data_IF_914751371599
#
_entry.id   IF_914751371599
#
_cell.length_a   1.000
_cell.length_b   1.000
_cell.length_c   1.000
_cell.angle_alpha   90.00
_cell.angle_beta   90.00
_cell.angle_gamma   90.00
#
_symmetry.space_group_name_H-M   'P 1'
#
loop_
_entity.id
_entity.type
_entity.pdbx_description
1 polymer ?
#
# COMPACT_ATOMS: atom_id res chain seq x y z
N UNK A 1 1.42 8.09 18.20
CA UNK A 1 1.99 6.39 17.95
C UNK A 1 0.89 6.37 17.39
N UNK A 2 0.72 6.32 15.86
CA UNK A 2 -0.37 5.78 15.45
C UNK A 2 -0.04 4.40 14.61
N UNK A 3 -0.96 3.52 14.88
CA UNK A 3 -0.89 2.06 14.55
C UNK A 3 -0.82 1.55 13.52
N UNK A 4 0.29 0.58 13.49
CA UNK A 4 0.55 0.10 12.44
C UNK A 4 -0.54 -0.85 11.68
N UNK A 5 -0.44 -0.74 10.65
CA UNK A 5 -1.42 -1.41 9.70
C UNK A 5 -0.85 -2.71 9.62
N UNK A 6 -0.81 -3.76 10.20
CA UNK A 6 -0.61 -5.22 9.97
C UNK A 6 -0.98 -6.04 8.46
N UNK A 7 -2.38 -6.22 8.90
CA UNK A 7 -3.14 -6.77 8.00
C UNK A 7 -4.74 -6.48 7.49
N UNK A 8 -5.29 -6.47 6.55
CA UNK A 8 -6.33 -5.71 6.53
C UNK A 8 -7.39 -7.09 6.25
N UNK A 9 -8.14 -7.98 6.78
CA UNK A 9 -9.35 -8.96 6.71
C UNK A 9 -10.74 -8.42 6.11
N UNK A 10 -10.97 -8.54 4.76
CA UNK A 10 -12.13 -8.85 4.33
C UNK A 10 -12.74 -10.32 4.35
N UNK A 11 -14.07 -10.12 4.47
CA UNK A 11 -15.02 -11.47 3.64
C UNK A 11 -14.30 -12.46 2.96
N UNK A 12 -13.49 -11.92 1.65
CA UNK A 12 -13.11 -12.74 0.54
C UNK A 12 -11.54 -12.54 0.56
N UNK A 13 -10.70 -11.17 0.63
CA UNK A 13 -9.65 -11.48 0.90
C UNK A 13 -8.83 -10.86 2.37
N UNK A 14 -7.46 -11.54 2.37
CA UNK A 14 -6.57 -11.28 3.58
C UNK A 14 -5.78 -10.44 2.77
N UNK A 15 -5.29 -9.10 2.55
CA UNK A 15 -4.09 -8.50 2.61
C UNK A 15 -3.03 -7.88 3.77
N UNK A 16 -1.79 -8.49 3.22
CA UNK A 16 -0.47 -7.86 4.35
C UNK A 16 -0.28 -6.67 3.96
N UNK A 17 0.16 -5.92 5.03
CA UNK A 17 0.78 -4.61 4.78
C UNK A 17 2.46 -5.14 5.02
N UNK A 18 3.06 -4.37 4.08
CA UNK A 18 4.83 -4.53 4.37
C UNK A 18 5.05 -2.74 4.41
N UNK A 19 5.65 -2.69 5.61
CA UNK A 19 6.19 -1.47 5.65
C UNK A 19 7.97 -1.01 5.66
N UNK A 20 8.30 -0.06 5.30
CA UNK A 20 9.76 0.46 5.56
C UNK A 20 10.05 0.77 6.50
N UNK A 21 11.29 0.91 7.26
CA UNK A 21 11.99 1.47 8.19
C UNK A 21 11.41 2.30 9.04
N UNK A 22 11.18 3.26 7.72
CA UNK A 22 10.11 4.53 8.32
C UNK A 22 8.70 4.53 8.98
N UNK A 23 7.87 3.64 8.23
CA UNK A 23 6.69 2.92 8.71
C UNK A 23 5.80 3.43 7.23
N UNK A 24 6.38 3.27 6.18
CA UNK A 24 5.68 3.71 4.96
C UNK A 24 5.65 2.10 4.31
N UNK A 25 3.84 2.01 3.60
CA UNK A 25 3.90 0.75 3.24
C UNK A 25 4.64 0.84 1.62
N UNK A 26 5.09 -0.21 1.48
CA UNK A 26 6.28 -0.52 0.27
C UNK A 26 5.37 -1.59 -0.66
N UNK A 27 5.03 -2.76 0.31
CA UNK A 27 4.09 -3.58 -0.52
C UNK A 27 2.76 -3.94 0.46
N UNK A 28 1.67 -5.14 -0.87
CA UNK A 28 1.42 -6.16 -0.42
C UNK A 28 0.98 -6.97 -0.91
N UNK A 29 0.82 -8.22 0.02
CA UNK A 29 0.66 -9.66 -0.13
C UNK A 29 -0.62 -9.88 0.52
N UNK A 30 -1.00 -11.19 -0.26
CA UNK A 30 -2.05 -12.09 -0.43
C UNK A 30 -1.68 -12.85 0.55
N UNK A 31 -2.95 -13.79 1.40
CA UNK A 31 -3.12 -15.08 2.04
C UNK A 31 -1.52 -16.10 1.46
N UNK A 32 -1.75 -16.11 0.51
CA UNK A 32 -0.86 -16.77 -0.44
C UNK A 32 0.43 -16.60 -0.89
N UNK A 33 0.59 -15.21 -0.29
CA UNK A 33 2.11 -14.99 -0.49
C UNK A 33 2.47 -13.91 -1.74
N UNK A 34 1.63 -14.12 -2.06
CA UNK A 34 1.50 -13.17 -4.01
C UNK A 34 1.35 -12.06 -3.49
N UNK A 35 2.45 -10.67 -4.21
CA UNK A 35 1.82 -9.39 -3.80
C UNK A 35 1.14 -9.08 -5.06
N UNK A 36 0.25 -8.25 -4.37
CA UNK A 36 -0.60 -8.29 -4.91
C UNK A 36 -0.41 -6.48 -5.33
N UNK A 37 0.29 -6.11 -4.62
CA UNK A 37 0.07 -4.52 -5.01
C UNK A 37 1.51 -4.14 -4.16
N UNK A 38 2.27 -3.43 -5.25
CA UNK A 38 3.32 -2.30 -4.54
C UNK A 38 3.50 -0.74 -4.77
N UNK A 39 4.52 0.07 -4.06
CA UNK A 39 4.34 1.33 -3.63
C UNK A 39 5.49 1.34 -3.80
N UNK A 40 6.02 2.60 -4.17
CA UNK A 40 7.02 3.31 -4.52
C UNK A 40 7.09 4.72 -3.93
N UNK A 41 8.13 5.42 -3.29
CA UNK A 41 8.10 6.34 -3.03
C UNK A 41 9.27 7.39 -4.47
N UNK A 42 8.62 8.62 -4.92
CA UNK A 42 9.74 9.74 -5.20
C UNK A 42 10.23 10.19 -4.30
N UNK A 43 11.56 11.61 -4.71
CA UNK A 43 12.44 11.53 -3.31
C UNK A 43 11.55 13.00 -2.63
N UNK A 44 10.59 13.48 -3.75
CA UNK A 44 9.16 14.40 -2.89
C UNK A 44 8.21 13.64 -1.83
N UNK A 45 8.31 12.21 -1.54
CA UNK A 45 7.14 11.91 -0.80
C UNK A 45 5.61 11.53 -1.88
N UNK A 46 5.61 11.64 -2.70
CA UNK A 46 4.71 10.84 -4.16
C UNK A 46 4.46 9.22 -3.96
N UNK A 47 3.34 8.74 -3.50
CA UNK A 47 3.47 7.15 -3.82
C UNK A 47 3.17 7.25 -5.36
N UNK A 48 4.05 6.09 -5.96
CA UNK A 48 3.33 5.65 -7.08
C UNK A 48 2.51 3.96 -6.99
N UNK A 49 1.69 3.90 -7.41
CA UNK A 49 0.85 2.38 -6.93
C UNK A 49 1.63 1.50 -8.53
N UNK A 50 2.04 0.60 -7.80
CA UNK A 50 2.79 -0.48 -9.18
C UNK A 50 1.81 -1.80 -9.01
N UNK A 51 1.35 -2.39 -10.21
CA UNK A 51 1.13 -3.83 -9.89
C UNK A 51 2.57 -5.18 -9.92
N UNK A 52 1.55 -5.84 -10.18
CA UNK A 52 2.54 -7.11 -9.59
C UNK A 52 3.85 -7.33 -10.92
N UNK A 53 3.31 -6.82 -11.58
CA UNK A 53 4.25 -7.04 -13.17
C UNK A 53 5.15 -5.43 -13.03
N UNK A 54 5.17 -4.29 -11.71
CA UNK A 54 5.81 -3.36 -11.90
C UNK A 54 5.15 -2.60 -12.82
N UNK A 55 4.42 -2.39 -13.12
CA UNK A 55 3.30 -1.79 -14.22
C UNK A 55 2.47 -0.36 -13.22
N UNK A 56 2.75 0.79 -13.28
CA UNK A 56 2.19 1.96 -12.67
C UNK A 56 0.77 1.73 -13.22
N UNK A 57 0.00 1.99 -11.97
CA UNK A 57 -1.37 1.81 -11.98
C UNK A 57 -1.84 2.92 -11.17
N UNK A 58 -3.13 3.79 -12.15
CA UNK A 58 -4.06 5.49 -11.81
C UNK A 58 -4.98 4.69 -10.45
N UNK A 59 -4.97 3.62 -9.77
CA UNK A 59 -5.31 3.66 -8.62
C UNK A 59 -5.24 2.44 -8.27
N UNK A 60 -5.10 2.00 -6.84
CA UNK A 60 -5.16 1.24 -6.05
C UNK A 60 -6.58 0.00 -6.05
N UNK A 61 -6.45 -1.17 -6.41
CA UNK A 61 -6.72 -2.21 -6.70
C UNK A 61 -7.26 -2.81 -5.44
N UNK A 62 -7.00 -2.36 -4.46
CA UNK A 62 -6.90 -2.61 -3.11
C UNK A 62 -7.51 -1.58 -2.62
N UNK A 63 -8.13 -0.52 -2.86
CA UNK A 63 -8.30 0.21 -2.71
C UNK A 63 -7.76 1.33 -0.97
N UNK A 64 -6.15 0.98 -0.60
CA UNK A 64 -5.30 1.23 0.10
C UNK A 64 -5.53 2.74 0.13
N UNK A 65 -6.30 3.34 1.64
CA UNK A 65 -6.29 4.47 2.04
C UNK A 65 -4.67 4.91 2.99
N UNK A 66 -3.80 4.29 3.45
CA UNK A 66 -3.13 4.74 3.79
C UNK A 66 -1.56 4.43 3.24
N UNK A 67 -1.42 5.28 2.93
CA UNK A 67 -0.12 5.47 1.85
C UNK A 67 1.19 5.57 2.37
N UNK A 68 1.05 6.78 2.63
CA UNK A 68 2.37 7.87 3.77
C UNK A 68 1.96 8.39 4.80
N UNK A 69 3.26 7.59 5.28
CA UNK A 69 3.67 8.13 7.12
C UNK A 69 1.70 7.82 7.16
N UNK A 70 1.01 6.49 7.63
CA UNK A 70 0.05 6.37 7.96
C UNK A 70 -1.10 7.38 8.21
N UNK A 71 -0.88 8.73 6.91
CA UNK A 71 -2.10 9.42 6.86
C UNK A 71 -2.93 9.36 5.74
N UNK A 72 -4.17 8.64 5.60
CA UNK A 72 -5.08 9.08 4.79
C UNK A 72 -4.32 10.00 3.79
N UNK A 73 -4.28 9.39 2.83
CA UNK A 73 -3.14 10.27 1.26
C UNK A 73 -4.83 10.83 0.62
N UNK A 74 -4.89 11.88 0.76
CA UNK A 74 -6.18 12.43 -0.22
C UNK A 74 -5.28 13.20 -1.25
N UNK A 75 -5.75 12.09 -2.17
CA UNK A 75 -5.31 12.51 -3.84
C UNK A 75 -6.53 13.89 -3.43
N UNK A 76 -6.48 15.05 -3.94
CA UNK A 76 -6.60 16.79 -3.89
C UNK A 76 -7.01 16.82 -5.07
N UNK A 77 -8.19 16.91 -6.02
CA UNK A 77 -8.85 16.82 -7.13
C UNK A 77 -7.93 17.73 -8.39
#
# INVERSE_FOLDING_TARGET
>A
MIDELLCRVTETNTVYYHHDGLGSTVALTDSTGNVVESYTYDVYGQPSILSTTYHLLPTSSVTNRFLFTGREYLAEL
#
